data_IF_349654779776
#
_entry.id   IF_349654779776
#
_cell.length_a   1.000
_cell.length_b   1.000
_cell.length_c   1.000
_cell.angle_alpha   90.00
_cell.angle_beta   90.00
_cell.angle_gamma   90.00
#
_symmetry.space_group_name_H-M   'P 1'
#
loop_
_entity.id
_entity.type
_entity.pdbx_description
1 polymer ?
#
# COMPACT_ATOMS: atom_id res chain seq x y z
N UNK A 1 12.89 11.24 -13.38
CA UNK A 1 12.53 10.81 -14.44
C UNK A 1 11.97 9.46 -14.16
N UNK A 2 12.14 8.06 -13.68
CA UNK A 2 11.83 7.36 -12.69
C UNK A 2 10.61 7.14 -12.17
N UNK A 3 10.39 8.43 -11.26
CA UNK A 3 9.19 8.48 -10.40
C UNK A 3 8.12 9.25 -10.77
N UNK A 4 8.53 10.46 -12.08
CA UNK A 4 7.01 10.77 -12.79
C UNK A 4 6.51 9.44 -13.55
N UNK A 5 7.35 8.83 -14.25
CA UNK A 5 6.51 7.67 -14.98
C UNK A 5 5.85 6.56 -14.11
N UNK A 6 6.12 6.47 -12.38
CA UNK A 6 5.48 5.44 -11.87
C UNK A 6 3.91 6.13 -11.46
N UNK A 7 4.21 7.55 -11.10
CA UNK A 7 2.87 8.58 -11.11
C UNK A 7 2.29 8.46 -11.84
N UNK A 8 2.62 8.55 -13.00
CA UNK A 8 1.48 8.79 -14.47
C UNK A 8 0.47 7.02 -14.43
N UNK A 9 1.41 5.51 -14.41
CA UNK A 9 0.87 4.76 -14.17
C UNK A 9 -0.14 4.39 -13.43
N UNK A 10 0.47 5.32 -11.86
CA UNK A 10 -0.32 4.92 -11.07
C UNK A 10 -1.75 5.89 -11.26
N UNK A 11 -1.81 7.33 -12.02
CA UNK A 11 -3.10 7.84 -11.89
C UNK A 11 -3.62 6.89 -13.30
N UNK A 12 -3.18 6.44 -14.48
CA UNK A 12 -3.60 5.40 -15.79
C UNK A 12 -4.36 4.29 -15.05
N UNK A 13 -3.88 3.52 -13.61
CA UNK A 13 -4.67 2.24 -12.87
C UNK A 13 -5.50 2.81 -11.93
N UNK A 14 -5.29 3.95 -11.31
CA UNK A 14 -6.40 3.92 -11.04
C UNK A 14 -7.90 4.91 -11.66
N UNK A 15 -7.70 5.30 -13.18
CA UNK A 15 -8.92 5.98 -13.59
C UNK A 15 -9.26 4.52 -14.20
N UNK A 16 -8.27 3.47 -14.84
CA UNK A 16 -9.07 2.54 -15.93
C UNK A 16 -9.71 1.54 -14.37
N UNK A 17 -9.52 1.21 -13.22
CA UNK A 17 -9.83 0.63 -12.40
C UNK A 17 -11.79 1.00 -11.65
N UNK A 18 -11.61 2.55 -12.54
CA UNK A 18 -12.98 3.48 -12.16
C UNK A 18 -13.80 2.45 -12.90
N UNK A 19 -13.43 2.04 -14.41
CA UNK A 19 -14.07 1.98 -15.60
C UNK A 19 -14.23 0.59 -15.79
N UNK A 20 -13.48 -0.26 -15.07
CA UNK A 20 -13.63 -1.89 -15.29
C UNK A 20 -12.90 -2.95 -14.56
N UNK A 21 -13.28 -4.14 -13.91
CA UNK A 21 -12.97 -4.83 -12.99
C UNK A 21 -11.28 -5.08 -13.25
N UNK A 22 -10.23 -5.12 -12.38
CA UNK A 22 -8.87 -5.43 -12.46
C UNK A 22 -8.67 -6.46 -13.14
N UNK A 23 -9.24 -7.35 -13.44
CA UNK A 23 -8.64 -8.74 -14.43
C UNK A 23 -9.25 -8.54 -15.55
N UNK A 24 -9.41 -7.40 -16.15
CA UNK A 24 -10.30 -6.75 -17.09
C UNK A 24 -8.78 -5.75 -17.83
N UNK A 25 -7.74 -5.44 -17.15
CA UNK A 25 -7.25 -4.28 -17.39
C UNK A 25 -5.90 -4.64 -17.91
N UNK A 26 -5.32 -4.30 -18.73
CA UNK A 26 -4.09 -4.82 -19.53
C UNK A 26 -2.69 -3.88 -19.54
N UNK A 27 -1.43 -4.02 -19.03
CA UNK A 27 -0.73 -3.15 -19.29
C UNK A 27 -0.60 -2.20 -20.45
N UNK A 28 -0.91 -3.09 -21.73
CA UNK A 28 -1.08 -2.00 -22.91
C UNK A 28 -2.32 -1.13 -22.54
N UNK A 29 -3.40 -1.18 -21.80
CA UNK A 29 -4.11 0.12 -21.35
C UNK A 29 -3.22 1.25 -20.46
N UNK A 30 -2.54 0.83 -19.69
CA UNK A 30 -1.65 1.30 -18.88
C UNK A 30 -0.66 2.45 -19.86
N UNK A 31 0.00 1.70 -20.56
CA UNK A 31 1.72 2.04 -21.51
C UNK A 31 0.30 3.23 -22.70
N UNK A 32 -0.66 2.94 -23.12
CA UNK A 32 -1.63 3.73 -24.42
C UNK A 32 -1.87 4.97 -23.36
N UNK A 33 -2.09 4.93 -22.30
CA UNK A 33 -2.94 5.75 -21.50
C UNK A 33 -1.45 7.08 -21.11
N UNK A 34 -0.07 6.12 -20.98
CA UNK A 34 0.65 7.00 -20.12
C UNK A 34 1.90 7.17 -21.41
N UNK A 35 1.21 6.94 -22.99
CA UNK A 35 1.97 7.12 -24.03
C UNK A 35 3.73 6.78 -23.53
N UNK A 36 4.06 5.85 -23.01
CA UNK A 36 5.24 5.01 -22.70
C UNK A 36 5.05 3.81 -23.83
N UNK A 37 6.66 3.06 -23.84
CA UNK A 37 6.42 1.58 -24.34
C UNK A 37 6.23 0.50 -23.18
N UNK A 38 5.29 -0.89 -23.46
CA UNK A 38 5.45 -1.72 -22.61
C UNK A 38 7.03 -2.12 -21.51
N UNK A 39 8.26 -2.07 -22.56
CA UNK A 39 9.74 -2.01 -22.11
C UNK A 39 9.70 -1.29 -20.88
N UNK A 40 9.70 0.45 -21.14
CA UNK A 40 8.86 1.25 -19.94
C UNK A 40 8.59 0.58 -19.07
N UNK A 41 7.30 0.20 -19.16
CA UNK A 41 6.20 -0.32 -17.52
C UNK A 41 7.09 -1.61 -16.80
N UNK A 42 7.52 -2.58 -18.01
CA UNK A 42 8.86 -3.39 -17.56
C UNK A 42 9.80 -2.84 -16.50
N UNK A 43 10.30 -1.88 -16.96
CA UNK A 43 11.47 -1.49 -16.10
C UNK A 43 10.69 -1.43 -14.82
N UNK A 44 9.99 -0.56 -14.60
CA UNK A 44 9.55 -0.33 -13.08
C UNK A 44 8.62 -1.51 -12.16
N UNK A 45 7.88 -2.15 -13.03
CA UNK A 45 7.31 -3.23 -12.60
C UNK A 45 6.98 -4.52 -13.22
N UNK A 46 7.07 -5.46 -12.73
CA UNK A 46 7.63 -7.08 -13.20
C UNK A 46 5.85 -7.20 -13.57
N UNK A 47 4.94 -6.88 -13.32
CA UNK A 47 3.11 -6.93 -13.67
C UNK A 47 2.62 -6.10 -13.18
N UNK A 48 1.08 -6.08 -13.44
CA UNK A 48 0.27 -5.47 -12.70
C UNK A 48 -0.06 -5.37 -11.21
N UNK A 49 0.30 -6.66 -10.57
CA UNK A 49 -0.01 -6.99 -9.58
C UNK A 49 1.03 -6.28 -8.35
N UNK A 50 2.19 -5.90 -9.36
CA UNK A 50 3.43 -5.20 -8.50
C UNK A 50 3.28 -3.82 -8.41
N UNK A 51 2.32 -3.17 -9.45
CA UNK A 51 1.92 -1.90 -9.98
C UNK A 51 1.11 -1.93 -8.55
N UNK A 52 -0.08 -2.59 -8.61
CA UNK A 52 -1.19 -2.27 -7.43
C UNK A 52 -0.62 -2.27 -6.15
N UNK A 53 0.39 -2.91 -5.95
CA UNK A 53 1.10 -3.41 -4.47
C UNK A 53 1.63 -2.28 -4.14
N UNK A 54 2.50 -1.54 -5.55
CA UNK A 54 2.98 -0.18 -5.05
C UNK A 54 2.14 0.67 -4.73
N UNK A 55 1.24 0.81 -5.98
CA UNK A 55 0.14 2.39 -5.47
C UNK A 55 -0.19 1.96 -3.96
N UNK A 56 -0.97 1.14 -3.24
CA UNK A 56 -1.34 0.75 -1.98
C UNK A 56 -0.29 0.68 -0.88
N UNK A 57 1.14 0.71 -1.13
CA UNK A 57 2.04 1.01 -0.40
C UNK A 57 2.39 2.65 -0.40
N UNK A 58 2.41 3.30 -1.77
CA UNK A 58 2.33 5.02 -1.77
C UNK A 58 1.47 5.74 -0.87
N UNK A 59 -0.27 5.35 -1.40
CA UNK A 59 -1.37 5.81 -0.64
C UNK A 59 -0.84 5.48 0.47
N UNK A 60 -0.86 4.24 1.57
CA UNK A 60 -0.71 4.48 2.74
C UNK A 60 0.35 5.23 2.96
N UNK A 61 1.70 5.21 2.51
CA UNK A 61 2.44 6.46 3.13
C UNK A 61 2.39 8.28 3.12
N UNK A 62 1.80 8.11 1.82
CA UNK A 62 1.14 9.47 1.69
C UNK A 62 0.28 9.73 2.71
N UNK A 63 -1.33 8.96 3.31
CA UNK A 63 -1.88 9.01 4.34
C UNK A 63 -1.07 9.46 5.68
N UNK A 64 0.07 8.72 5.90
CA UNK A 64 0.87 8.94 6.94
C UNK A 64 1.57 10.07 7.05
N UNK A 65 2.14 10.07 5.88
CA UNK A 65 3.17 11.75 6.13
C UNK A 65 2.09 12.62 5.93
N UNK A 66 1.15 12.82 5.10
CA UNK A 66 0.52 14.20 5.14
C UNK A 66 0.32 14.51 6.39
N UNK A 67 0.64 14.48 7.95
CA UNK A 67 0.46 15.13 8.84
C UNK A 67 1.76 14.60 10.09
N UNK A 68 2.01 15.86 9.80
CA UNK A 68 2.92 17.13 10.60
C UNK A 68 2.40 16.78 11.67
N UNK A 69 1.34 16.85 12.33
CA UNK A 69 0.61 16.99 13.59
C UNK A 69 0.16 15.72 14.05
N UNK A 70 0.16 14.34 14.12
CA UNK A 70 -0.44 13.20 14.54
C UNK A 70 0.37 13.55 15.70
N UNK A 71 -0.11 13.56 17.10
CA UNK A 71 0.59 13.80 17.81
C UNK A 71 0.45 12.27 18.49
N UNK A 72 -0.25 11.05 17.87
CA UNK A 72 -0.23 9.34 17.97
C UNK A 72 -0.10 8.35 16.84
N UNK A 73 -0.39 7.55 17.29
CA UNK A 73 -0.50 6.89 16.25
C UNK A 73 -1.85 6.06 15.95
N UNK A 74 -2.81 6.48 16.66
CA UNK A 74 -3.99 6.51 16.74
C UNK A 74 -4.48 7.32 15.60
N UNK A 75 -4.22 8.79 15.29
CA UNK A 75 -4.34 9.18 14.32
C UNK A 75 -3.81 9.45 13.07
N UNK A 76 -2.75 8.72 12.73
CA UNK A 76 -2.03 7.68 12.21
C UNK A 76 -2.94 6.82 11.09
N UNK A 77 -3.58 5.89 12.03
CA UNK A 77 -4.39 4.54 12.08
C UNK A 77 -5.94 5.55 11.04
N UNK A 78 -6.47 6.31 11.56
CA UNK A 78 -7.10 6.14 11.42
C UNK A 78 -7.01 7.45 9.80
N UNK A 79 -6.62 7.82 9.61
CA UNK A 79 -5.45 8.34 8.31
C UNK A 79 -6.19 7.23 7.11
N UNK A 80 -5.36 6.07 7.88
CA UNK A 80 -5.02 5.14 6.83
C UNK A 80 -6.88 4.63 6.19
N UNK A 81 -7.38 4.34 7.44
CA UNK A 81 -9.07 4.18 7.14
C UNK A 81 -9.33 5.59 6.44
N UNK A 82 -9.26 6.84 6.25
CA UNK A 82 -9.73 7.62 5.81
C UNK A 82 -9.01 7.37 4.17
N UNK A 83 -7.76 7.44 3.92
CA UNK A 83 -7.54 7.17 2.12
C UNK A 83 -8.20 5.81 1.94
N UNK A 84 -8.37 5.21 2.45
CA UNK A 84 -9.17 3.51 2.33
C UNK A 84 -10.43 3.81 1.91
N UNK A 85 -10.89 4.85 2.62
CA UNK A 85 -12.76 5.33 2.24
C UNK A 85 -12.87 5.92 0.81
N UNK A 86 -12.01 7.30 1.22
CA UNK A 86 -11.89 8.09 -0.14
C UNK A 86 -11.16 6.93 -1.68
N UNK A 87 -10.45 6.19 -1.39
CA UNK A 87 -10.20 5.45 -2.88
C UNK A 87 -10.86 4.02 -2.48
N UNK A 88 -12.30 4.36 -2.18
CA UNK A 88 -13.12 2.92 -1.64
C UNK A 88 -13.11 2.51 -3.43
N UNK A 89 -13.69 3.11 -4.55
CA UNK A 89 -13.70 2.00 -6.07
C UNK A 89 -12.17 1.48 -5.71
N UNK A 90 -11.56 2.06 -6.25
CA UNK A 90 -10.04 1.13 -6.24
C UNK A 90 -9.56 0.20 -5.06
N UNK A 91 -9.66 0.45 -4.15
CA UNK A 91 -9.93 -0.96 -2.80
C UNK A 91 -10.71 -2.20 -3.32
N UNK A 92 -11.29 -1.41 -3.46
CA UNK A 92 -12.77 -2.57 -3.66
C UNK A 92 -12.53 -3.35 -5.07
N UNK A 93 -12.47 -3.16 -5.83
CA UNK A 93 -11.85 -3.69 -7.03
C UNK A 93 -10.55 -4.25 -7.09
N UNK A 94 -9.27 -4.16 -6.24
CA UNK A 94 -8.36 -4.64 -5.70
C UNK A 94 -9.18 -6.02 -4.80
N UNK A 95 -9.59 -5.92 -3.77
CA UNK A 95 -10.44 -6.62 -3.15
C UNK A 95 -10.63 -8.05 -3.67
N UNK A 96 -11.89 -7.70 -4.44
CA UNK A 96 -12.32 -8.52 -5.56
C UNK A 96 -11.54 -8.89 -6.84
N UNK A 97 -10.77 -8.98 -6.97
CA UNK A 97 -9.96 -8.93 -8.18
C UNK A 97 -8.71 -9.68 -7.61
N UNK A 98 -7.96 -9.47 -6.84
CA UNK A 98 -6.87 -9.77 -6.37
C UNK A 98 -7.12 -10.91 -5.02
N UNK A 99 -5.93 -12.07 -5.16
CA UNK A 99 -6.19 -12.93 -4.74
C UNK A 99 -5.78 -12.74 -2.94
N UNK A 100 -6.62 -13.19 -2.22
CA UNK A 100 -6.13 -13.16 -0.55
C UNK A 100 -5.20 -13.01 -0.53
N UNK A 101 -4.64 -14.17 -0.49
CA UNK A 101 -3.13 -14.35 0.18
C UNK A 101 -2.29 -13.26 -0.78
N UNK A 102 -2.62 -12.40 -1.52
CA UNK A 102 -1.43 -11.23 -2.08
C UNK A 102 -2.50 -9.95 -1.12
N UNK A 103 -3.30 -9.79 -0.85
CA UNK A 103 -4.10 -8.86 -0.20
C UNK A 103 -3.16 -8.97 1.47
N UNK A 104 -3.43 -10.34 1.70
CA UNK A 104 -3.16 -10.67 3.00
C UNK A 104 -1.44 -10.40 3.09
N UNK A 105 -0.35 -10.18 2.35
CA UNK A 105 0.87 -10.61 2.15
C UNK A 105 1.51 -9.26 2.36
N UNK A 106 0.42 -8.12 1.08
CA UNK A 106 0.80 -6.53 1.71
C UNK A 106 0.04 -6.03 2.93
N UNK A 107 -1.00 -6.55 3.08
CA UNK A 107 -1.50 -5.98 4.77
C UNK A 107 -0.87 -5.97 5.90
N UNK A 108 0.00 -7.84 6.00
CA UNK A 108 0.95 -8.00 6.83
C UNK A 108 2.44 -7.20 6.53
N UNK A 109 2.39 -6.67 5.83
CA UNK A 109 3.73 -6.30 5.31
C UNK A 109 3.32 -4.59 6.05
N UNK A 110 2.29 -4.00 5.53
CA UNK A 110 1.72 -2.80 5.90
C UNK A 110 1.68 -2.68 7.44
N UNK A 111 1.24 -3.79 8.06
CA UNK A 111 0.75 -3.40 9.87
C UNK A 111 2.14 -3.70 10.39
N UNK A 112 2.87 -4.67 10.13
CA UNK A 112 3.82 -4.80 10.33
C UNK A 112 4.97 -3.53 10.65
N UNK A 113 5.14 -2.82 9.74
CA UNK A 113 5.79 -1.35 9.58
C UNK A 113 5.16 -0.53 10.82
N UNK A 114 4.28 -0.10 10.25
CA UNK A 114 3.34 0.37 11.15
C UNK A 114 3.51 0.18 12.75
N UNK A 115 3.54 -1.32 13.15
CA UNK A 115 3.76 -1.02 14.66
C UNK A 115 4.94 -1.26 14.53
N UNK A 116 6.01 -1.17 14.06
CA UNK A 116 7.76 -1.55 14.51
C UNK A 116 7.71 0.33 14.38
N UNK A 117 7.28 0.87 13.88
CA UNK A 117 6.99 1.83 13.84
C UNK A 117 6.63 3.52 15.93
N UNK A 118 5.45 2.30 15.35
CA UNK A 118 4.96 2.28 17.39
C UNK A 118 6.04 1.84 18.06
N UNK A 119 6.58 1.08 18.11
CA UNK A 119 7.30 0.13 19.46
C UNK A 119 8.71 0.98 19.26
N UNK A 120 9.17 1.63 17.91
CA UNK A 120 10.57 2.45 18.15
C UNK A 120 9.93 4.00 18.93
N UNK A 121 9.10 4.46 18.92
CA UNK A 121 8.95 5.82 19.43
C UNK A 121 8.63 5.51 20.72
N UNK A 122 7.93 4.02 21.38
CA UNK A 122 7.57 4.11 22.65
C UNK A 122 8.72 3.23 23.58
N UNK A 123 9.64 2.33 22.54
CA UNK A 123 10.75 2.25 23.14
C UNK A 123 11.95 3.03 23.57
N UNK A 124 11.50 4.44 23.20
CA UNK A 124 13.13 5.20 23.06
C UNK A 124 13.69 4.97 24.06
N UNK A 125 13.02 4.80 25.69
CA UNK A 125 13.81 5.07 26.50
C UNK A 125 13.65 3.43 27.39
N UNK A 126 13.25 2.85 26.50
CA UNK A 126 13.60 1.11 27.16
C UNK A 126 14.23 0.52 26.57
N UNK A 127 15.36 -0.29 27.28
CA UNK A 127 16.11 -1.55 26.35
C UNK A 127 15.33 -2.77 25.83
N UNK A 128 15.32 -2.79 25.00
CA UNK A 128 14.29 -3.87 23.93
C UNK A 128 15.35 -4.39 23.27
N UNK A 129 15.44 -5.73 22.90
CA UNK A 129 16.12 -6.11 22.05
C UNK A 129 15.28 -5.93 20.54
N UNK A 130 16.30 -6.09 18.86
CA UNK A 130 15.26 -6.08 18.08
C UNK A 130 14.99 -7.39 17.98
N UNK A 131 15.15 -8.39 18.10
CA UNK A 131 14.21 -9.95 18.62
C UNK A 131 13.28 -9.76 19.00
N UNK A 132 13.13 -9.34 20.14
CA UNK A 132 11.78 -8.71 20.90
C UNK A 132 10.87 -7.66 20.43
N UNK A 133 11.54 -6.69 19.67
CA UNK A 133 10.47 -5.69 18.66
C UNK A 133 9.97 -6.33 17.37
N UNK A 134 10.84 -7.19 16.95
CA UNK A 134 10.23 -8.29 15.89
C UNK A 134 9.25 -9.27 16.21
N UNK A 135 9.40 -9.94 17.52
CA UNK A 135 7.98 -10.89 18.27
C UNK A 135 7.11 -10.00 18.22
N UNK A 136 6.77 -8.43 18.89
CA UNK A 136 5.56 -7.67 19.32
C UNK A 136 5.32 -7.46 17.96
N UNK A 137 5.75 -7.18 17.09
CA UNK A 137 5.77 -6.52 15.91
C UNK A 137 4.66 -7.75 14.71
N UNK A 138 5.27 -9.04 14.72
CA UNK A 138 4.51 -10.18 14.40
C UNK A 138 3.26 -10.77 15.36
N UNK A 139 3.25 -10.50 16.90
CA UNK A 139 2.35 -10.83 17.12
C UNK A 139 0.99 -10.24 17.15
N UNK A 140 1.30 -8.64 17.15
CA UNK A 140 -0.13 -7.83 16.78
C UNK A 140 -0.47 -7.77 15.08
N UNK A 141 0.91 -7.90 14.18
CA UNK A 141 0.25 -7.90 13.01
C UNK A 141 -0.73 -9.09 12.92
N UNK A 142 -0.68 -10.24 13.10
CA UNK A 142 -1.39 -11.48 12.33
C UNK A 142 -2.82 -11.11 13.76
N UNK A 143 -3.05 -10.80 14.66
CA UNK A 143 -3.69 -10.43 15.38
C UNK A 143 -4.91 -8.95 14.64
N UNK A 144 -4.47 -8.10 13.80
CA UNK A 144 -4.33 -6.97 13.22
C UNK A 144 -5.20 -7.72 12.06
N UNK A 145 -4.75 -8.22 11.04
CA UNK A 145 -4.76 -8.96 9.92
C UNK A 145 -5.73 -10.42 9.77
N UNK A 146 -6.07 -10.87 10.75
CA UNK A 146 -6.88 -12.15 11.50
C UNK A 146 -8.67 -11.50 11.82
N UNK A 147 -8.47 -10.17 11.55
CA UNK A 147 -9.89 -9.75 12.33
C UNK A 147 -10.08 -8.70 10.97
N UNK A 148 -9.21 -8.33 9.90
CA UNK A 148 -10.05 -7.95 8.30
C UNK A 148 -10.32 -8.95 7.82
#
# INVERSE_FOLDING_TARGET
MSNRTKLDLEAALKDCMLKKPFHKITIQDLTDACHISRMSFYYHFKDLHDLVEWVCVEDAKQALQNKKHSENWQDGLLHVFEAVYENKPFVMNAYYNISREQIENFLFKLVHDLIMQVIEEKAKDVQISEEQKNFIANFYKYGFVGVM
#
